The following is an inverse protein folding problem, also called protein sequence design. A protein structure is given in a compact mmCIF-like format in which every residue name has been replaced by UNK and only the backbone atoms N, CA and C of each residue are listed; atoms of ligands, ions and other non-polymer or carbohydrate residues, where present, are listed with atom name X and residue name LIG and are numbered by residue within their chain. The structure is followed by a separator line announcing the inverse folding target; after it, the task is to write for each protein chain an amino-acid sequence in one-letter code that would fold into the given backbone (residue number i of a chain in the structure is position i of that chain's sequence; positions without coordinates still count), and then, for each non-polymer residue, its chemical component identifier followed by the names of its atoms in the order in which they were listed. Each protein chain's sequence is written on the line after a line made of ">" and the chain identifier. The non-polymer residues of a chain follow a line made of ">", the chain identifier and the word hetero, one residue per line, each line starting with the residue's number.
data_IF_290166464476
#
_entry.id   IF_290166464476
#
_cell.length_a   1.000
_cell.length_b   1.000
_cell.length_c   1.000
_cell.angle_alpha   90.00
_cell.angle_beta   90.00
_cell.angle_gamma   90.00
#
_symmetry.space_group_name_H-M   'P 1'
#
loop_
_entity.id
_entity.type
_entity.pdbx_description
1 polymer ?
#
# COMPACT_ATOMS: atom_id res chain seq x y z
N UNK A 1 49.14 -9.57 -26.52
CA UNK A 1 47.82 -8.79 -26.31
C UNK A 1 46.62 -10.04 -26.64
N UNK A 2 46.04 -10.33 -25.87
CA UNK A 2 45.32 -11.49 -25.81
C UNK A 2 44.03 -11.47 -25.83
N UNK A 3 43.08 -11.58 -27.00
CA UNK A 3 42.11 -10.86 -26.52
C UNK A 3 41.26 -12.38 -25.73
N UNK A 4 40.21 -11.83 -24.53
CA UNK A 4 39.82 -12.85 -23.92
C UNK A 4 38.53 -13.21 -24.56
N UNK A 5 38.07 -13.78 -25.56
CA UNK A 5 36.53 -14.30 -26.10
C UNK A 5 35.19 -14.19 -25.09
N UNK A 6 35.07 -12.73 -24.66
CA UNK A 6 33.77 -13.16 -23.73
C UNK A 6 32.61 -14.00 -24.42
N UNK A 7 32.71 -15.11 -24.11
CA UNK A 7 31.40 -15.48 -23.99
C UNK A 7 29.95 -15.03 -23.52
N UNK A 8 28.89 -15.02 -24.30
CA UNK A 8 27.57 -14.53 -23.85
C UNK A 8 27.30 -15.49 -22.53
N UNK A 9 27.45 -15.15 -21.46
CA UNK A 9 26.65 -15.87 -20.34
C UNK A 9 24.98 -15.93 -21.13
N UNK A 10 24.26 -17.45 -20.78
CA UNK A 10 23.23 -17.18 -21.22
C UNK A 10 22.15 -16.99 -20.01
N UNK A 11 21.75 -15.84 -19.75
CA UNK A 11 21.07 -15.36 -18.58
C UNK A 11 19.72 -15.86 -18.55
N UNK A 12 19.38 -17.25 -17.28
CA UNK A 12 18.44 -17.82 -17.38
C UNK A 12 16.95 -16.95 -17.95
N UNK A 13 15.69 -17.75 -18.11
CA UNK A 13 14.61 -16.80 -18.27
C UNK A 13 14.06 -16.24 -17.00
N UNK A 14 14.40 -16.71 -15.89
CA UNK A 14 14.01 -16.32 -14.77
C UNK A 14 14.68 -14.75 -14.18
N UNK A 15 16.46 -14.64 -14.35
CA UNK A 15 16.83 -13.95 -14.19
C UNK A 15 16.12 -12.38 -15.52
N UNK A 16 16.08 -13.19 -16.28
CA UNK A 16 15.27 -11.52 -17.68
C UNK A 16 14.03 -11.54 -17.13
N UNK A 17 13.42 -12.25 -16.36
CA UNK A 17 11.35 -11.87 -15.79
C UNK A 17 11.76 -11.25 -14.40
N UNK A 18 13.01 -11.26 -13.41
CA UNK A 18 13.32 -10.22 -12.37
C UNK A 18 14.35 -9.47 -12.92
N UNK A 19 14.35 -9.16 -14.23
CA UNK A 19 15.20 -7.96 -14.84
C UNK A 19 14.15 -6.90 -15.39
N UNK A 20 13.33 -7.54 -15.96
CA UNK A 20 12.00 -6.70 -16.42
C UNK A 20 10.90 -6.58 -15.56
N UNK A 21 11.15 -7.12 -14.24
CA UNK A 21 10.28 -6.63 -13.11
C UNK A 21 10.70 -5.68 -12.44
N UNK A 22 12.31 -5.45 -12.16
CA UNK A 22 12.87 -4.18 -11.80
C UNK A 22 12.34 -2.84 -12.98
N UNK A 23 13.12 -3.62 -14.04
CA UNK A 23 12.88 -2.26 -15.01
C UNK A 23 11.69 -1.23 -15.36
N UNK A 24 10.37 -2.34 -15.00
CA UNK A 24 8.99 -1.68 -15.20
C UNK A 24 8.53 -1.09 -14.01
N UNK A 25 9.31 -1.07 -12.94
CA UNK A 25 8.42 -0.14 -11.71
C UNK A 25 8.15 -1.75 -10.86
N UNK A 26 8.68 -2.53 -10.80
CA UNK A 26 8.04 -3.79 -10.13
C UNK A 26 6.49 -4.01 -10.65
N UNK A 27 6.68 -4.14 -11.73
CA UNK A 27 4.78 -4.50 -12.63
C UNK A 27 4.77 -5.67 -12.23
N UNK A 28 3.55 -6.05 -11.50
CA UNK A 28 2.82 -7.35 -11.27
C UNK A 28 3.06 -8.15 -12.47
N UNK A 29 3.41 -9.81 -12.76
CA UNK A 29 3.93 -10.82 -13.45
C UNK A 29 2.50 -10.95 -14.87
N UNK A 30 1.48 -10.63 -14.14
CA UNK A 30 0.52 -10.60 -14.97
C UNK A 30 0.61 -9.38 -16.32
N UNK A 31 0.71 -8.43 -15.80
CA UNK A 31 1.25 -6.99 -16.63
C UNK A 31 2.37 -7.69 -17.49
N UNK A 32 3.36 -7.97 -17.13
CA UNK A 32 4.68 -8.61 -17.53
C UNK A 32 4.19 -9.87 -18.89
N UNK A 33 3.68 -10.64 -18.16
CA UNK A 33 2.80 -11.88 -19.25
C UNK A 33 2.00 -10.84 -20.36
N UNK A 34 1.12 -9.98 -20.05
CA UNK A 34 0.65 -9.05 -20.97
C UNK A 34 1.64 -8.49 -21.97
N UNK A 35 2.49 -8.07 -21.42
CA UNK A 35 3.77 -7.15 -22.17
C UNK A 35 4.06 -8.38 -23.68
N UNK A 36 4.55 -9.70 -22.97
CA UNK A 36 5.34 -10.59 -23.78
C UNK A 36 4.46 -10.97 -24.65
N UNK A 37 3.44 -11.46 -24.50
CA UNK A 37 2.28 -11.37 -25.25
C UNK A 37 2.50 -10.45 -26.33
N UNK A 38 2.01 -9.33 -26.53
CA UNK A 38 2.04 -8.47 -27.28
C UNK A 38 3.24 -8.30 -27.86
N UNK A 39 4.59 -8.83 -27.31
CA UNK A 39 5.81 -8.42 -28.07
C UNK A 39 6.49 -7.35 -27.82
N UNK A 40 5.98 -6.33 -26.87
CA UNK A 40 6.36 -5.55 -26.13
C UNK A 40 7.60 -5.40 -25.30
N UNK A 41 7.90 -6.44 -25.18
CA UNK A 41 9.45 -7.00 -24.42
C UNK A 41 10.45 -7.36 -25.32
N UNK A 42 10.60 -6.99 -26.41
CA UNK A 42 12.12 -7.09 -27.62
C UNK A 42 12.23 -8.39 -27.50
N UNK A 43 10.69 -9.53 -27.78
CA UNK A 43 11.08 -10.92 -27.78
C UNK A 43 11.53 -12.01 -27.03
N UNK A 44 11.48 -11.01 -25.76
CA UNK A 44 11.17 -11.92 -24.33
C UNK A 44 10.63 -12.37 -23.66
N UNK A 45 10.29 -13.40 -23.46
CA UNK A 45 9.50 -14.37 -22.36
C UNK A 45 9.51 -14.28 -20.91
N UNK A 46 8.45 -13.86 -20.47
CA UNK A 46 8.30 -13.93 -19.06
C UNK A 46 7.89 -15.00 -18.38
N UNK A 47 8.62 -15.47 -17.69
CA UNK A 47 8.21 -16.92 -16.71
C UNK A 47 7.43 -15.93 -15.03
N UNK A 48 7.21 -17.21 -14.65
CA UNK A 48 7.06 -17.01 -13.17
C UNK A 48 8.34 -15.58 -12.40
N UNK A 49 7.27 -14.90 -11.69
CA UNK A 49 7.94 -14.35 -11.03
C UNK A 49 8.38 -14.54 -9.50
N UNK A 50 9.59 -15.02 -9.18
CA UNK A 50 9.85 -14.98 -7.66
C UNK A 50 9.65 -14.27 -6.77
N UNK A 51 9.90 -14.40 -5.57
CA UNK A 51 9.02 -13.33 -4.20
C UNK A 51 10.05 -12.19 -4.68
N UNK A 52 9.66 -10.97 -4.39
CA UNK A 52 10.36 -9.17 -4.34
C UNK A 52 9.68 -9.12 -3.28
N UNK A 53 10.57 -8.82 -1.95
CA UNK A 53 10.76 -8.06 -0.85
C UNK A 53 9.96 -6.25 -1.44
N UNK A 54 10.70 -5.56 -2.20
CA UNK A 54 9.54 -4.64 -2.06
C UNK A 54 8.74 -4.72 -2.88
N UNK A 55 8.08 -5.33 -3.48
CA UNK A 55 6.51 -5.73 -3.85
C UNK A 55 5.69 -5.67 -3.19
N UNK A 56 5.97 -6.83 -1.96
CA UNK A 56 5.65 -6.79 -0.84
C UNK A 56 5.27 -6.04 0.38
N UNK A 57 6.37 -5.19 0.62
CA UNK A 57 6.19 -3.73 1.36
C UNK A 57 5.63 -2.95 0.48
N UNK A 58 5.70 -2.16 -0.85
CA UNK A 58 5.37 -1.24 -1.46
C UNK A 58 3.45 -1.78 -1.76
N UNK A 59 3.29 -2.89 -2.12
CA UNK A 59 1.75 -3.13 -2.50
C UNK A 59 0.72 -3.28 -1.00
N UNK A 60 1.73 -3.65 0.31
CA UNK A 60 0.74 -3.97 1.52
C UNK A 60 -0.25 -3.44 1.33
N UNK A 61 -1.70 -3.96 1.67
CA UNK A 61 -2.37 -3.20 1.71
C UNK A 61 -3.57 -3.64 3.21
N UNK A 62 -3.57 -3.07 3.70
CA UNK A 62 -4.03 -2.99 5.36
C UNK A 62 -5.42 -4.07 5.47
N UNK A 63 -5.27 -4.76 6.25
CA UNK A 63 -6.62 -5.57 6.18
C UNK A 63 -7.71 -4.65 6.62
N UNK A 64 -8.75 -5.61 6.01
CA UNK A 64 -10.47 -5.00 6.51
C UNK A 64 -10.76 -5.08 7.79
N UNK A 65 -10.74 -3.49 8.60
CA UNK A 65 -11.62 -3.99 9.63
C UNK A 65 -12.72 -4.54 9.45
N UNK A 66 -12.94 -5.25 10.56
CA UNK A 66 -14.16 -5.83 10.89
C UNK A 66 -15.30 -5.21 10.93
N UNK A 67 -16.23 -5.20 10.82
CA UNK A 67 -17.25 -4.53 11.46
C UNK A 67 -17.70 -4.36 12.30
N UNK A 68 -17.30 -3.42 13.20
CA UNK A 68 -17.77 -3.21 15.16
C UNK A 68 -19.88 -2.81 15.02
N UNK A 69 -20.34 -3.96 15.29
CA UNK A 69 -21.65 -3.26 15.75
C UNK A 69 -21.46 -3.13 17.12
N UNK A 70 -21.18 -1.44 17.26
CA UNK A 70 -22.08 -0.82 18.70
C UNK A 70 -23.67 -0.57 18.69
N UNK A 71 -24.19 -1.29 19.69
CA UNK A 71 -25.43 -1.01 20.04
C UNK A 71 -25.46 -0.84 21.37
N UNK A 72 -26.23 0.39 22.05
CA UNK A 72 -26.04 1.28 22.96
C UNK A 72 -27.70 0.77 23.52
N UNK A 73 -27.71 0.87 24.51
CA UNK A 73 -29.16 0.09 25.32
C UNK A 73 -30.16 1.38 25.90
N UNK A 74 -29.11 1.92 26.29
CA UNK A 74 -29.56 3.50 27.09
C UNK A 74 -28.55 4.52 26.64
N UNK A 75 -28.78 6.18 27.74
CA UNK A 75 -27.97 6.92 27.49
C UNK A 75 -26.60 6.70 28.64
N UNK A 76 -25.84 7.19 27.76
CA UNK A 76 -24.42 7.56 29.05
C UNK A 76 -23.77 5.69 28.62
N UNK A 77 -24.23 4.86 28.05
CA UNK A 77 -24.09 3.55 28.04
C UNK A 77 -22.30 3.57 27.56
N UNK A 78 -22.01 4.66 26.53
CA UNK A 78 -21.38 4.50 25.39
C UNK A 78 -20.93 5.81 24.81
N UNK A 79 -19.59 6.50 24.90
CA UNK A 79 -19.31 8.30 24.82
C UNK A 79 -18.21 8.17 23.90
N UNK A 80 -18.03 9.10 23.13
CA UNK A 80 -17.01 9.21 21.54
C UNK A 80 -16.66 10.32 22.34
N UNK A 81 -15.48 10.30 22.77
CA UNK A 81 -14.46 11.43 23.22
C UNK A 81 -14.01 11.69 22.03
N UNK A 82 -13.00 13.21 21.89
CA UNK A 82 -12.40 13.51 21.00
C UNK A 82 -11.59 15.06 21.08
N UNK A 83 -10.60 14.92 21.30
CA UNK A 83 -9.11 16.25 21.62
C UNK A 83 -9.16 16.70 20.49
N UNK A 84 -9.85 17.85 19.96
CA UNK A 84 -9.58 18.81 18.84
C UNK A 84 -8.19 19.99 19.27
N UNK A 85 -7.16 19.92 18.57
CA UNK A 85 -6.24 21.04 19.12
C UNK A 85 -4.61 20.30 18.84
N UNK A 86 -3.83 22.01 18.71
CA UNK A 86 -4.24 23.21 18.80
C UNK A 86 -4.14 23.17 17.87
N UNK A 87 -5.13 24.60 17.78
CA UNK A 87 -5.74 25.76 16.46
C UNK A 87 -4.60 26.20 16.84
N UNK A 88 -4.76 26.64 15.06
CA UNK A 88 -3.94 27.59 14.58
C UNK A 88 -4.00 29.44 14.73
N UNK A 89 -5.61 29.74 15.36
CA UNK A 89 -6.01 30.76 15.98
C UNK A 89 -6.62 30.44 17.21
N UNK A 90 -6.67 30.95 18.28
CA UNK A 90 -7.69 31.02 19.81
C UNK A 90 -8.44 31.54 19.28
N UNK A 91 -9.50 30.79 20.09
CA UNK A 91 -10.92 30.84 20.28
C UNK A 91 -11.30 32.45 20.78
N UNK A 92 -12.45 32.97 20.69
CA UNK A 92 -12.56 34.38 21.57
C UNK A 92 -12.40 34.42 22.91
N UNK A 93 -12.43 33.06 23.80
CA UNK A 93 -11.75 33.29 24.68
C UNK A 93 -10.18 32.59 25.09
N UNK A 94 -9.48 32.86 23.87
CA UNK A 94 -8.20 32.38 24.22
C UNK A 94 -7.91 30.97 24.31
N UNK A 95 -8.96 30.02 23.86
CA UNK A 95 -8.58 28.30 24.30
C UNK A 95 -8.26 28.08 22.70
N UNK A 96 -7.26 26.92 22.65
CA UNK A 96 -6.59 26.60 21.54
C UNK A 96 -6.86 24.97 21.24
N UNK A 97 -7.68 24.39 22.31
CA UNK A 97 -8.28 22.98 22.06
C UNK A 97 -10.01 22.73 22.51
N UNK A 98 -10.42 21.97 21.70
CA UNK A 98 -12.05 21.96 22.14
C UNK A 98 -12.20 20.30 22.10
N UNK A 99 -12.65 19.87 23.56
CA UNK A 99 -12.93 18.44 23.72
C UNK A 99 -14.42 18.67 23.79
N UNK A 100 -14.70 16.84 22.54
CA UNK A 100 -15.88 16.83 22.87
C UNK A 100 -16.50 15.49 23.26
N UNK A 101 -17.53 15.25 24.04
CA UNK A 101 -18.44 14.19 24.32
C UNK A 101 -19.52 13.90 24.01
N UNK A 102 -19.49 12.93 22.92
CA UNK A 102 -21.04 12.45 21.81
C UNK A 102 -21.51 11.06 22.69
N UNK A 103 -22.90 11.20 23.33
CA UNK A 103 -23.38 10.24 23.97
C UNK A 103 -23.56 9.47 22.76
N UNK A 104 -23.68 8.29 22.29
CA UNK A 104 -23.56 7.15 21.04
C UNK A 104 -24.84 6.89 20.86
N UNK A 105 -25.95 6.90 22.35
CA UNK A 105 -27.40 6.43 22.11
C UNK A 105 -28.18 7.77 21.88
N UNK A 106 -28.00 8.64 22.23
CA UNK A 106 -29.08 10.09 22.36
C UNK A 106 -28.31 10.93 21.28
N UNK A 107 -26.87 10.24 20.56
CA UNK A 107 -27.00 11.23 19.81
C UNK A 107 -26.47 12.86 19.75
N UNK A 108 -26.02 12.98 21.79
CA UNK A 108 -26.24 14.46 22.14
C UNK A 108 -25.14 14.64 22.53
N UNK A 109 -24.10 16.14 22.32
CA UNK A 109 -22.85 16.48 22.56
C UNK A 109 -23.37 16.60 23.51
#
# INVERSE_FOLDING_TARGET
>A
MGFADFAPSSVSEDDKTKLWHMRLGHMSERGMTTLSKRGLLCGEHTTSLDFCEHCVVGKHTKVRFSTGTHSTKGTLDYIHSDLWGPAHVPSKGGALYFVMFLDDFSRKV
#
